data_IF_219777053904
#
_entry.id   IF_219777053904
#
_cell.length_a   1.000
_cell.length_b   1.000
_cell.length_c   1.000
_cell.angle_alpha   90.00
_cell.angle_beta   90.00
_cell.angle_gamma   90.00
#
_symmetry.space_group_name_H-M   'P 1'
#
loop_
_entity.id
_entity.type
_entity.pdbx_description
1 polymer ?
#
# COMPACT_ATOMS: atom_id res chain seq x y z
N UNK A 1 1.63 -15.46 15.38
CA UNK A 1 2.10 -13.97 15.20
C UNK A 1 0.95 -12.70 15.89
N UNK A 2 1.15 -12.02 15.26
CA UNK A 2 0.48 -10.87 15.40
C UNK A 2 -1.37 -11.18 15.79
N UNK A 3 -1.64 -11.86 14.77
CA UNK A 3 -3.16 -12.04 14.71
C UNK A 3 -3.54 -13.44 15.93
N UNK A 4 -2.41 -14.04 15.88
CA UNK A 4 -2.83 -15.16 17.16
C UNK A 4 -2.54 -14.79 18.48
N UNK A 5 -2.06 -13.19 18.37
CA UNK A 5 -1.96 -12.97 20.00
C UNK A 5 -3.65 -11.80 20.20
N UNK A 6 -3.63 -11.48 19.04
CA UNK A 6 -4.43 -10.69 18.67
C UNK A 6 -6.41 -11.55 19.02
N UNK A 7 -6.29 -13.00 18.58
CA UNK A 7 -7.01 -14.04 19.23
C UNK A 7 -7.21 -14.57 20.46
N UNK A 8 -5.75 -14.67 21.05
CA UNK A 8 -6.29 -14.62 22.61
C UNK A 8 -6.60 -13.47 23.57
N UNK A 9 -7.18 -12.49 22.65
CA UNK A 9 -7.52 -11.25 23.65
C UNK A 9 -9.00 -10.93 23.59
N UNK A 10 -9.91 -11.73 24.97
CA UNK A 10 -11.06 -11.68 25.35
C UNK A 10 -12.11 -10.79 24.79
N UNK A 11 -11.34 -9.50 25.00
CA UNK A 11 -11.63 -7.66 24.36
C UNK A 11 -11.35 -7.16 23.09
N UNK A 12 -11.12 -8.10 22.37
CA UNK A 12 -11.18 -7.67 21.16
C UNK A 12 -12.14 -8.98 20.26
N UNK A 13 -12.69 -8.10 19.06
CA UNK A 13 -13.58 -9.11 18.26
C UNK A 13 -13.18 -8.95 17.25
N UNK A 14 -12.90 -10.03 15.97
CA UNK A 14 -12.23 -9.86 14.74
C UNK A 14 -13.48 -10.27 13.90
N UNK A 15 -14.05 -8.89 12.92
CA UNK A 15 -15.34 -9.35 11.87
C UNK A 15 -14.76 -9.57 10.62
N UNK A 16 -14.24 -10.55 10.09
CA UNK A 16 -13.81 -11.01 9.09
C UNK A 16 -15.09 -11.13 7.57
N UNK A 17 -14.41 -10.75 6.44
CA UNK A 17 -15.12 -10.59 5.63
C UNK A 17 -16.16 -9.50 5.30
N UNK A 18 -15.86 -8.25 5.99
CA UNK A 18 -16.81 -7.07 6.39
C UNK A 18 -16.12 -6.40 6.06
N UNK A 19 -16.78 -5.22 5.18
CA UNK A 19 -16.19 -4.18 4.62
C UNK A 19 -16.77 -2.67 5.19
N UNK A 20 -15.82 -1.71 5.41
CA UNK A 20 -16.57 -0.65 5.83
C UNK A 20 -16.89 -0.06 4.35
N UNK A 21 -17.90 1.09 4.51
CA UNK A 21 -18.05 1.30 3.40
C UNK A 21 -18.60 2.96 3.39
N UNK A 22 -18.63 3.14 4.53
CA UNK A 22 -18.92 4.50 4.86
C UNK A 22 -18.77 4.89 6.75
N UNK A 23 -18.93 6.46 7.03
CA UNK A 23 -18.68 6.75 8.48
C UNK A 23 -20.09 7.19 8.81
N UNK A 24 -20.42 6.78 10.51
CA UNK A 24 -21.30 7.19 11.48
C UNK A 24 -21.09 8.14 11.67
N UNK A 25 -21.25 9.53 11.38
CA UNK A 25 -20.99 10.93 11.36
C UNK A 25 -22.11 11.98 11.42
N UNK A 26 -21.99 13.31 12.30
CA UNK A 26 -22.85 14.11 12.61
C UNK A 26 -21.51 15.75 13.18
N UNK A 27 -21.73 16.81 12.43
CA UNK A 27 -20.96 17.88 13.16
C UNK A 27 -19.73 17.79 12.95
N UNK A 28 -19.03 16.82 12.06
CA UNK A 28 -17.82 16.40 12.11
C UNK A 28 -17.19 15.81 13.05
N UNK A 29 -17.87 14.77 14.00
CA UNK A 29 -17.61 13.98 14.98
C UNK A 29 -17.74 12.38 14.43
N UNK A 30 -17.02 11.64 14.21
CA UNK A 30 -17.42 10.23 13.96
C UNK A 30 -17.62 9.27 15.32
N UNK A 31 -18.40 8.83 14.76
CA UNK A 31 -19.37 7.68 16.04
C UNK A 31 -19.39 5.90 15.55
N UNK A 32 -18.61 6.05 14.57
CA UNK A 32 -18.43 4.75 14.10
C UNK A 32 -18.59 4.78 12.65
N UNK A 33 -18.65 2.97 12.39
CA UNK A 33 -18.81 3.27 11.03
C UNK A 33 -19.97 2.03 10.43
N UNK A 34 -20.29 2.62 8.96
CA UNK A 34 -21.18 1.84 8.00
C UNK A 34 -20.43 0.67 7.36
N UNK A 35 -21.02 -0.71 7.68
CA UNK A 35 -20.33 -1.88 7.29
C UNK A 35 -21.12 -2.70 6.25
N UNK A 36 -20.87 -3.50 5.59
CA UNK A 36 -20.99 -4.78 5.05
C UNK A 36 -21.11 -6.06 5.88
N UNK A 37 -21.55 -7.02 6.37
CA UNK A 37 -21.46 -8.17 7.16
C UNK A 37 -21.13 -9.01 5.88
N UNK A 38 -20.44 -10.22 6.27
CA UNK A 38 -19.75 -11.51 5.76
C UNK A 38 -21.25 -11.82 4.74
N UNK A 39 -22.67 -11.91 5.58
CA UNK A 39 -23.93 -12.47 4.85
C UNK A 39 -24.25 -11.45 3.83
N UNK A 40 -23.71 -10.33 4.07
CA UNK A 40 -24.53 -9.21 2.68
C UNK A 40 -25.54 -7.90 3.74
N UNK A 41 -25.70 -8.87 5.19
CA UNK A 41 -26.48 -7.62 5.80
C UNK A 41 -25.62 -6.15 5.74
N UNK A 42 -26.04 -5.29 6.22
CA UNK A 42 -25.48 -3.89 5.85
C UNK A 42 -25.71 -3.17 7.82
N UNK A 43 -24.54 -3.09 8.16
CA UNK A 43 -24.98 -2.66 10.04
C UNK A 43 -24.19 -1.39 10.39
N UNK A 44 -24.70 -1.01 11.30
CA UNK A 44 -24.14 0.52 11.97
C UNK A 44 -23.26 -0.07 13.16
N UNK A 45 -21.76 0.32 12.93
CA UNK A 45 -21.19 -0.27 14.34
C UNK A 45 -21.04 0.61 14.78
N UNK A 46 -21.43 1.25 16.02
CA UNK A 46 -21.13 2.28 16.62
C UNK A 46 -20.05 1.95 17.93
N UNK A 47 -19.25 3.41 17.83
CA UNK A 47 -17.66 3.50 18.69
C UNK A 47 -17.45 4.43 18.77
N UNK A 48 -16.79 4.67 20.11
CA UNK A 48 -16.24 6.10 20.95
C UNK A 48 -15.46 6.61 20.18
N UNK A 49 -14.22 5.45 19.37
CA UNK A 49 -13.39 5.81 18.60
C UNK A 49 -13.14 4.90 17.80
N UNK A 50 -13.15 5.94 16.23
CA UNK A 50 -12.48 5.21 15.45
C UNK A 50 -11.47 4.94 14.44
N UNK A 51 -10.87 4.00 13.99
CA UNK A 51 -8.98 4.03 13.99
C UNK A 51 -8.78 3.27 12.36
N UNK A 52 -8.73 3.90 11.35
CA UNK A 52 -8.34 3.47 9.99
C UNK A 52 -7.02 3.19 9.68
N UNK A 53 -7.20 1.22 9.51
CA UNK A 53 -5.56 0.86 9.64
C UNK A 53 -5.77 -0.03 8.21
N UNK A 54 -6.40 0.55 7.60
CA UNK A 54 -6.73 0.22 5.87
C UNK A 54 -5.87 -0.28 4.80
N UNK A 55 -4.53 0.42 5.11
CA UNK A 55 -3.54 0.31 3.85
C UNK A 55 -3.56 0.99 2.92
N UNK A 56 -2.51 1.33 2.23
CA UNK A 56 -2.64 2.55 1.14
C UNK A 56 -3.79 1.76 0.03
N UNK A 57 -2.94 2.26 -1.39
CA UNK A 57 -4.03 2.13 -2.97
C UNK A 57 -3.25 2.11 -3.82
N UNK A 58 -2.32 0.49 -3.45
CA UNK A 58 -1.45 -0.41 -4.52
C UNK A 58 -2.35 -1.36 -5.23
N UNK A 59 -3.78 -1.43 -4.40
CA UNK A 59 -3.95 -2.32 -5.78
C UNK A 59 -4.80 -1.73 -6.88
N UNK A 60 -4.67 -0.47 -7.35
CA UNK A 60 -5.20 -0.04 -8.26
C UNK A 60 -3.93 0.17 -9.80
N UNK A 61 -2.41 -0.53 -9.18
CA UNK A 61 -1.97 -0.68 -10.29
C UNK A 61 -1.41 -1.46 -10.98
N UNK A 62 -1.33 -1.69 -12.18
CA UNK A 62 -1.06 -2.86 -13.32
C UNK A 62 0.08 -3.95 -12.39
N UNK A 63 1.16 -3.03 -11.82
CA UNK A 63 2.39 -3.91 -11.07
C UNK A 63 2.42 -3.14 -9.63
N UNK A 64 2.45 -4.13 -8.97
CA UNK A 64 2.21 -3.70 -7.77
C UNK A 64 2.83 -4.94 -6.56
N UNK A 65 3.07 -4.60 -5.48
CA UNK A 65 4.01 -5.43 -4.25
C UNK A 65 2.50 -5.80 -3.49
N UNK A 66 1.45 -4.98 -3.47
CA UNK A 66 -0.07 -5.26 -2.71
C UNK A 66 -1.40 -5.93 -3.38
N UNK A 67 -1.97 -6.37 -2.56
CA UNK A 67 -3.19 -6.94 -2.71
C UNK A 67 -3.92 -6.63 -3.57
N UNK A 68 -4.60 -6.85 -4.41
CA UNK A 68 -5.52 -5.92 -5.55
C UNK A 68 -6.57 -5.12 -5.32
N UNK A 69 -7.62 -6.01 -3.53
CA UNK A 69 -8.49 -5.12 -3.22
C UNK A 69 -8.19 -3.73 -2.11
N UNK A 70 -6.73 -3.75 -2.11
CA UNK A 70 -5.96 -2.63 -1.25
C UNK A 70 -6.52 -1.31 -2.39
N UNK A 71 -7.54 -1.03 -2.46
CA UNK A 71 -7.81 0.53 -3.48
C UNK A 71 -7.82 1.68 -3.41
N UNK A 72 -7.62 1.99 -1.76
CA UNK A 72 -7.46 3.33 -1.12
C UNK A 72 -8.94 3.89 -0.89
N UNK A 73 -9.68 2.95 -0.89
CA UNK A 73 -11.82 3.00 -0.09
C UNK A 73 -11.72 4.24 0.98
N UNK A 74 -10.82 3.97 2.07
CA UNK A 74 -10.92 4.95 2.84
C UNK A 74 -10.39 6.21 3.10
N UNK A 75 -9.29 6.23 1.70
CA UNK A 75 -9.01 7.62 1.11
C UNK A 75 -10.22 8.55 0.47
N UNK A 76 -10.79 7.85 -0.20
CA UNK A 76 -12.27 8.44 -0.88
C UNK A 76 -13.18 8.69 -0.11
N UNK A 77 -13.77 7.59 0.51
CA UNK A 77 -14.32 7.97 1.66
C UNK A 77 -14.28 8.84 2.57
N UNK A 78 -12.74 9.10 3.20
CA UNK A 78 -12.18 10.66 3.92
C UNK A 78 -12.06 11.94 2.93
N UNK A 79 -12.24 11.37 1.91
CA UNK A 79 -11.91 12.95 1.46
C UNK A 79 -13.83 12.94 0.76
N UNK A 80 -14.98 12.32 0.18
CA UNK A 80 -16.53 12.75 0.17
C UNK A 80 -16.93 13.30 1.62
N UNK A 81 -16.57 13.14 2.95
CA UNK A 81 -16.38 13.54 3.77
C UNK A 81 -15.64 14.77 4.23
N UNK A 82 -14.77 15.64 3.62
CA UNK A 82 -13.87 16.73 3.80
C UNK A 82 -12.67 16.56 4.69
N UNK A 83 -12.51 15.30 5.18
CA UNK A 83 -11.01 15.22 5.91
C UNK A 83 -9.97 14.74 5.03
N UNK A 84 -9.11 15.91 5.43
CA UNK A 84 -7.99 16.27 5.20
C UNK A 84 -7.11 14.89 4.20
N UNK A 85 -6.50 15.25 3.14
CA UNK A 85 -5.75 14.32 2.70
C UNK A 85 -4.16 14.99 2.27
N UNK A 86 -3.32 14.36 2.41
CA UNK A 86 -2.03 15.11 1.78
C UNK A 86 -1.27 14.28 1.36
N UNK A 87 -0.54 14.78 0.47
CA UNK A 87 0.76 14.34 -0.78
C UNK A 87 -0.35 12.95 -1.65
N UNK A 88 -1.37 12.90 -1.44
CA UNK A 88 -2.07 11.39 -2.40
C UNK A 88 -0.86 11.10 -3.71
N UNK A 89 -0.23 12.03 -3.99
CA UNK A 89 1.24 11.72 -5.14
C UNK A 89 2.67 11.19 -4.86
N UNK A 90 2.44 11.30 -3.20
CA UNK A 90 3.64 10.27 -2.97
C UNK A 90 3.71 8.92 -2.88
N UNK A 91 3.68 8.35 -3.97
CA UNK A 91 3.70 6.99 -4.10
C UNK A 91 5.12 6.10 -4.13
N UNK A 92 5.25 5.42 -3.46
CA UNK A 92 7.17 4.81 -4.13
C UNK A 92 7.34 3.44 -4.89
N UNK A 93 7.37 3.28 -5.81
CA UNK A 93 7.77 2.98 -6.99
C UNK A 93 9.22 1.68 -6.56
N UNK A 94 8.87 0.70 -6.39
CA UNK A 94 10.25 -0.35 -6.14
C UNK A 94 10.98 -0.93 -7.45
N UNK A 95 11.95 -0.88 -7.90
CA UNK A 95 12.63 -1.08 -8.87
C UNK A 95 12.31 -2.11 -9.80
N UNK A 96 12.34 -3.33 -8.41
CA UNK A 96 12.62 -4.74 -8.92
C UNK A 96 11.71 -5.36 -8.17
N UNK A 97 10.62 -5.46 -9.26
CA UNK A 97 9.87 -7.17 -8.65
C UNK A 97 9.73 -7.96 -9.73
N UNK A 98 9.48 -9.65 -9.61
CA UNK A 98 9.90 -10.71 -10.34
C UNK A 98 8.41 -10.21 -11.16
N UNK A 99 8.76 -9.66 -12.77
CA UNK A 99 8.09 -9.94 -13.44
C UNK A 99 7.45 -11.37 -13.74
N UNK A 100 6.20 -11.07 -13.80
CA UNK A 100 5.05 -12.20 -14.49
C UNK A 100 3.77 -11.96 -15.23
N UNK A 101 3.24 -12.48 -16.49
CA UNK A 101 2.38 -12.56 -17.04
C UNK A 101 1.22 -12.31 -16.27
N UNK A 102 1.20 -13.30 -15.51
CA UNK A 102 -0.14 -13.83 -13.86
C UNK A 102 -0.42 -12.38 -14.01
N UNK A 103 -1.61 -12.72 -13.57
CA UNK A 103 -2.79 -11.29 -13.03
C UNK A 103 -1.94 -11.65 -11.37
N UNK A 104 -2.27 -10.69 -10.37
CA UNK A 104 -2.37 -10.62 -9.47
C UNK A 104 -1.04 -9.75 -8.52
N UNK A 105 -0.37 -10.41 -7.46
CA UNK A 105 0.62 -8.78 -6.74
C UNK A 105 2.04 -9.76 -7.13
N UNK A 106 2.52 -8.89 -7.49
CA UNK A 106 4.12 -8.82 -8.24
C UNK A 106 4.36 -9.45 -7.07
N UNK A 107 5.84 -10.30 -6.85
CA UNK A 107 7.12 -10.84 -5.81
C UNK A 107 8.25 -9.99 -5.79
N UNK A 108 8.27 -9.30 -4.77
CA UNK A 108 9.17 -8.26 -4.14
C UNK A 108 10.84 -9.22 -4.65
N UNK A 109 11.44 -8.52 -5.05
CA UNK A 109 12.99 -9.10 -5.30
C UNK A 109 13.63 -7.61 -4.59
N UNK A 110 14.10 -8.06 -2.94
CA UNK A 110 14.27 -7.29 -1.94
C UNK A 110 15.94 -6.35 -2.91
N UNK A 111 15.78 -4.80 -2.10
CA UNK A 111 16.66 -4.35 -2.02
C UNK A 111 18.05 -5.13 -1.46
N UNK A 112 18.08 -6.02 -0.62
CA UNK A 112 19.35 -6.50 -0.27
C UNK A 112 20.02 -7.81 -0.85
N UNK A 113 19.46 -7.69 -2.33
CA UNK A 113 19.91 -8.62 -3.33
C UNK A 113 20.61 -7.71 -4.10
N UNK A 114 20.20 -6.68 -4.43
CA UNK A 114 21.20 -5.47 -4.98
C UNK A 114 22.42 -5.21 -4.43
N UNK A 115 21.94 -5.12 -2.84
CA UNK A 115 23.08 -4.56 -1.94
C UNK A 115 23.77 -5.69 -1.70
N UNK A 116 24.02 -7.11 -1.68
CA UNK A 116 25.00 -8.28 -1.77
C UNK A 116 25.01 -8.35 -2.91
N UNK A 117 25.20 -7.38 -4.21
CA UNK A 117 26.00 -7.25 -5.65
C UNK A 117 25.18 -7.82 -7.30
N UNK A 118 24.25 -7.82 -6.91
CA UNK A 118 23.55 -8.56 -8.16
C UNK A 118 23.50 -7.26 -8.73
N UNK A 119 23.51 -7.43 -10.18
CA UNK A 119 23.57 -6.59 -10.89
C UNK A 119 22.18 -6.58 -12.30
N UNK A 120 22.11 -5.10 -12.70
CA UNK A 120 21.04 -4.92 -13.67
C UNK A 120 21.70 -5.43 -14.94
N UNK A 121 20.27 -5.98 -15.85
CA UNK A 121 21.30 -6.30 -17.17
C UNK A 121 20.00 -5.59 -18.27
N UNK A 122 20.67 -5.65 -19.51
CA UNK A 122 19.80 -4.57 -20.76
C UNK A 122 19.64 -6.08 -21.65
N UNK A 123 18.80 -6.16 -22.58
CA UNK A 123 18.17 -7.59 -23.28
C UNK A 123 19.79 -7.86 -24.08
N UNK A 124 20.56 -7.53 -24.20
CA UNK A 124 22.20 -7.78 -24.88
C UNK A 124 22.81 -8.27 -23.82
N UNK A 125 22.40 -8.17 -21.82
CA UNK A 125 23.28 -8.52 -21.64
C UNK A 125 24.02 -7.69 -20.68
N UNK A 126 24.19 -6.26 -20.94
CA UNK A 126 24.91 -5.52 -20.77
C UNK A 126 24.18 -4.89 -19.93
N UNK A 127 25.41 -4.37 -18.12
CA UNK A 127 25.04 -3.88 -17.28
C UNK A 127 24.95 -1.94 -17.36
N UNK A 128 23.56 -1.73 -17.14
CA UNK A 128 23.44 -0.67 -17.68
C UNK A 128 23.31 0.52 -15.97
N UNK A 129 23.50 0.60 -15.32
CA UNK A 129 23.35 1.19 -14.43
C UNK A 129 24.07 1.02 -13.13
N UNK A 130 24.29 1.67 -11.99
CA UNK A 130 24.48 1.62 -10.84
C UNK A 130 23.24 0.84 -9.83
N UNK A 131 23.19 -0.18 -9.59
CA UNK A 131 22.19 -0.54 -8.74
C UNK A 131 22.01 -0.14 -7.16
N UNK A 132 22.81 0.59 -6.76
CA UNK A 132 22.84 1.57 -5.36
C UNK A 132 22.17 2.48 -5.23
N UNK A 133 21.57 3.11 -6.81
CA UNK A 133 20.77 4.52 -6.98
C UNK A 133 19.12 4.40 -5.46
N UNK A 134 19.62 5.71 -5.10
CA UNK A 134 17.55 5.73 -4.87
C UNK A 134 16.84 5.05 -5.55
N UNK A 135 15.58 4.31 -4.61
CA UNK A 135 14.65 4.25 -5.73
C UNK A 135 14.32 4.51 -6.54
N UNK A 136 14.14 5.88 -6.60
CA UNK A 136 13.49 6.83 -7.47
C UNK A 136 14.15 7.04 -8.56
N UNK A 137 15.76 7.78 -8.43
CA UNK A 137 16.82 7.46 -9.43
C UNK A 137 16.83 6.22 -10.15
N UNK A 138 16.70 4.77 -9.62
CA UNK A 138 16.74 3.77 -10.11
C UNK A 138 15.92 3.30 -11.01
N UNK A 139 14.61 3.47 -10.47
CA UNK A 139 13.21 3.02 -11.16
C UNK A 139 13.11 4.00 -12.14
N UNK A 140 13.92 4.96 -12.36
CA UNK A 140 13.52 5.95 -13.72
C UNK A 140 14.52 5.65 -14.88
N UNK A 141 16.19 5.12 -14.47
CA UNK A 141 17.07 4.48 -15.56
C UNK A 141 16.42 2.61 -15.88
N UNK A 142 15.63 2.15 -14.73
CA UNK A 142 15.10 0.95 -14.95
C UNK A 142 13.95 0.80 -16.37
N UNK A 143 12.72 1.87 -16.02
CA UNK A 143 11.72 2.57 -17.03
C UNK A 143 12.74 2.85 -18.19
N UNK A 144 13.34 3.60 -18.03
CA UNK A 144 14.19 4.26 -19.49
C UNK A 144 14.78 2.89 -20.25
N UNK A 145 15.50 1.93 -19.48
CA UNK A 145 15.41 0.72 -20.45
C UNK A 145 15.10 0.26 -20.62
N UNK A 146 13.88 -0.22 -20.11
CA UNK A 146 12.83 -1.33 -20.64
C UNK A 146 12.52 -0.08 -22.32
N UNK A 147 12.04 0.74 -21.99
CA UNK A 147 11.88 1.55 -23.72
C UNK A 147 12.68 1.23 -24.43
N UNK A 148 13.99 1.47 -24.28
CA UNK A 148 15.22 1.36 -25.08
C UNK A 148 15.23 0.20 -25.83
N UNK A 149 14.87 -0.82 -25.03
CA UNK A 149 14.94 -2.64 -25.12
C UNK A 149 13.32 -2.94 -25.97
N UNK A 150 12.81 -2.02 -25.59
CA UNK A 150 11.28 -2.14 -26.23
C UNK A 150 10.77 -3.99 -25.37
N UNK A 151 11.06 -3.97 -24.38
CA UNK A 151 11.06 -4.95 -23.71
C UNK A 151 9.56 -4.38 -22.36
N UNK A 152 8.77 -5.54 -21.31
CA UNK A 152 8.30 -5.59 -20.75
C UNK A 152 9.36 -5.31 -19.05
N UNK A 153 9.95 -6.00 -19.31
CA UNK A 153 11.19 -6.19 -18.18
C UNK A 153 12.57 -5.66 -18.68
N UNK A 154 13.38 -5.28 -17.06
CA UNK A 154 14.98 -5.63 -17.69
C UNK A 154 15.03 -7.08 -17.03
N UNK A 155 16.65 -7.14 -16.48
CA UNK A 155 17.20 -8.68 -16.32
C UNK A 155 17.58 -8.61 -14.77
N UNK A 156 17.50 -9.49 -14.12
CA UNK A 156 18.65 -9.05 -12.40
C UNK A 156 19.09 -10.11 -12.60
N UNK A 157 20.35 -10.30 -12.61
CA UNK A 157 21.89 -11.20 -12.69
C UNK A 157 22.13 -11.37 -10.92
N UNK A 158 21.92 -12.76 -10.31
CA UNK A 158 22.55 -12.61 -9.37
C UNK A 158 24.09 -13.36 -9.64
N UNK A 159 24.81 -13.85 -10.73
CA UNK A 159 26.03 -14.32 -11.05
C UNK A 159 27.51 -13.31 -9.81
N UNK A 160 26.91 -12.57 -9.56
CA UNK A 160 28.20 -12.09 -8.44
C UNK A 160 28.13 -12.29 -7.18
N UNK A 161 27.60 -13.00 -6.90
CA UNK A 161 26.72 -13.41 -5.46
C UNK A 161 26.84 -14.76 -5.78
N UNK A 162 27.92 -15.18 -4.52
CA UNK A 162 28.14 -16.93 -4.79
C UNK A 162 26.82 -17.45 -4.06
N UNK A 163 26.33 -18.90 -4.48
CA UNK A 163 25.30 -19.57 -5.05
C UNK A 163 24.63 -20.03 -3.46
N UNK A 164 25.91 -20.12 -2.68
CA UNK A 164 25.37 -20.64 -1.32
C UNK A 164 24.78 -19.74 -0.70
N UNK A 165 25.34 -18.36 -0.76
CA UNK A 165 24.71 -16.95 -0.09
C UNK A 165 23.52 -16.56 -0.70
N UNK A 166 23.02 -16.32 -2.44
CA UNK A 166 22.12 -16.75 -2.11
C UNK A 166 20.74 -17.53 -1.88
N UNK A 167 21.07 -18.88 -1.70
CA UNK A 167 20.38 -19.78 -0.75
C UNK A 167 19.90 -19.44 0.65
N UNK A 168 20.82 -19.17 0.90
CA UNK A 168 20.49 -18.92 2.93
C UNK A 168 20.52 -17.69 3.18
N UNK A 169 20.76 -16.33 2.57
CA UNK A 169 20.17 -15.02 2.60
C UNK A 169 19.15 -14.36 2.13
N UNK A 170 18.75 -15.46 1.18
CA UNK A 170 17.46 -15.26 0.08
C UNK A 170 16.50 -16.36 0.26
N UNK A 171 16.13 -17.26 1.16
CA UNK A 171 15.83 -18.41 0.72
C UNK A 171 14.31 -18.38 -0.08
N UNK A 172 13.12 -17.82 0.07
CA UNK A 172 12.28 -17.48 -0.05
C UNK A 172 11.75 -16.77 -1.74
N UNK A 173 13.41 -15.87 -1.89
CA UNK A 173 13.31 -15.46 -3.27
C UNK A 173 13.57 -16.36 -4.25
N UNK A 174 14.57 -17.34 -4.11
CA UNK A 174 15.28 -18.46 -4.27
C UNK A 174 14.16 -19.09 -5.01
N UNK A 175 13.61 -19.55 -4.00
CA UNK A 175 12.35 -20.68 -4.00
C UNK A 175 11.11 -20.02 -5.28
N UNK A 176 10.59 -18.75 -4.95
CA UNK A 176 9.82 -18.28 -5.84
C UNK A 176 10.23 -18.43 -7.30
N UNK A 177 11.55 -17.59 -7.29
CA UNK A 177 12.00 -17.88 -8.67
C UNK A 177 11.83 -19.62 -9.04
N UNK A 178 12.00 -20.33 -8.77
CA UNK A 178 12.17 -21.72 -8.97
C UNK A 178 10.55 -22.21 -9.35
N UNK A 179 9.34 -21.30 -8.92
CA UNK A 179 8.32 -21.81 -9.23
C UNK A 179 7.87 -21.34 -10.18
N UNK A 180 8.17 -19.95 -10.52
CA UNK A 180 8.03 -19.33 -11.51
C UNK A 180 9.09 -19.63 -12.71
N UNK A 181 10.04 -20.61 -12.56
CA UNK A 181 10.78 -21.38 -13.62
C UNK A 181 11.99 -20.69 -13.81
N UNK A 182 12.38 -20.10 -13.07
CA UNK A 182 13.88 -18.99 -13.26
C UNK A 182 14.40 -20.18 -12.11
N UNK A 183 16.14 -20.72 -12.41
CA UNK A 183 17.12 -20.57 -11.55
C UNK A 183 18.09 -19.44 -11.29
N UNK A 184 17.96 -18.33 -10.55
CA UNK A 184 18.57 -17.55 -10.70
C UNK A 184 19.96 -17.72 -9.91
N UNK A 185 20.08 -18.22 -9.70
CA UNK A 185 21.83 -18.97 -9.36
C UNK A 185 22.36 -19.33 -10.82
N UNK A 186 21.83 -19.69 -11.64
CA UNK A 186 22.11 -20.06 -13.13
C UNK A 186 22.19 -18.90 -13.84
N UNK A 187 21.46 -18.15 -14.05
CA UNK A 187 20.32 -16.95 -14.86
C UNK A 187 19.87 -16.08 -14.28
N UNK A 188 19.66 -15.23 -15.13
CA UNK A 188 19.41 -13.52 -15.34
C UNK A 188 17.69 -13.75 -14.75
N UNK A 189 17.19 -13.14 -13.59
CA UNK A 189 15.43 -13.06 -13.78
C UNK A 189 14.75 -11.78 -14.37
N UNK A 190 13.68 -11.97 -15.09
CA UNK A 190 12.95 -11.21 -15.30
C UNK A 190 12.55 -10.26 -13.99
N UNK A 191 12.54 -8.56 -14.42
CA UNK A 191 12.12 -7.55 -13.28
C UNK A 191 11.43 -6.45 -13.82
N UNK A 192 10.74 -6.68 -12.68
CA UNK A 192 9.79 -4.69 -13.69
C UNK A 192 9.89 -3.95 -12.27
N UNK A 193 9.73 -2.39 -12.18
CA UNK A 193 9.27 -1.37 -11.27
C UNK A 193 7.56 -1.68 -11.00
N UNK A 194 8.08 -1.80 -9.69
CA UNK A 194 5.86 -2.23 -9.01
C UNK A 194 5.84 -0.86 -8.06
N UNK A 195 4.65 -0.70 -8.34
CA UNK A 195 4.20 0.17 -6.66
C UNK A 195 4.33 -0.39 -5.49
N UNK A 196 4.43 -0.17 -4.17
CA UNK A 196 5.43 -0.73 -3.21
C UNK A 196 4.78 -0.38 -1.91
N UNK A 197 4.85 1.26 -1.63
CA UNK A 197 4.50 1.88 -0.66
C UNK A 197 3.95 3.06 -1.16
N UNK A 198 2.27 3.69 -0.07
CA UNK A 198 2.21 4.92 -0.22
C UNK A 198 2.47 5.64 1.06
N UNK A 199 3.18 6.84 0.63
CA UNK A 199 3.63 7.43 1.73
C UNK A 199 2.58 9.10 1.82
N UNK A 200 1.70 9.10 1.20
CA UNK A 200 0.60 10.29 1.17
C UNK A 200 -0.33 9.35 2.08
N UNK A 201 -1.68 9.99 1.98
CA UNK A 201 -2.81 9.71 2.52
C UNK A 201 -3.71 10.72 3.31
N UNK A 202 -4.28 10.01 4.19
CA UNK A 202 -5.03 10.92 5.93
C UNK A 202 -4.36 11.69 6.38
N UNK A 203 -4.41 12.89 6.10
CA UNK A 203 -3.47 13.69 7.45
C UNK A 203 -3.90 13.57 8.54
N UNK A 204 -2.70 13.23 9.64
CA UNK A 204 -3.12 13.15 11.04
C UNK A 204 -1.67 14.11 11.70
N UNK A 205 -1.87 14.68 12.90
CA UNK A 205 -1.34 14.87 13.73
C UNK A 205 -0.18 13.77 14.78
N UNK A 206 0.60 14.26 15.36
CA UNK A 206 1.90 12.95 15.86
C UNK A 206 0.85 12.59 16.88
N UNK A 207 -0.26 12.40 17.44
CA UNK A 207 -1.13 11.67 18.16
C UNK A 207 -2.12 10.77 16.99
N UNK A 208 -1.48 11.20 15.87
CA UNK A 208 -2.74 9.97 14.77
C UNK A 208 -4.28 10.58 14.05
N UNK A 209 -4.66 11.79 14.98
CA UNK A 209 -5.70 12.19 14.83
C UNK A 209 -5.84 12.67 13.76
N UNK A 210 -7.34 12.69 13.13
CA UNK A 210 -7.53 13.52 11.98
C UNK A 210 -8.16 14.81 12.14
N UNK A 211 -8.21 14.99 10.89
CA UNK A 211 -9.20 16.42 10.80
C UNK A 211 -11.12 16.27 11.48
N UNK A 212 -11.32 15.36 11.30
CA UNK A 212 -12.70 14.80 12.44
C UNK A 212 -12.56 14.12 13.27
N UNK A 213 -13.36 14.86 14.14
CA UNK A 213 -12.67 14.34 15.74
C UNK A 213 -13.48 12.69 15.84
N UNK A 214 -12.84 12.25 16.78
CA UNK A 214 -13.08 10.71 17.34
C UNK A 214 -12.64 9.89 16.13
N UNK A 215 -11.54 10.14 15.05
CA UNK A 215 -11.53 9.36 13.84
C UNK A 215 -10.07 9.66 13.85
N UNK A 216 -9.29 8.68 14.36
CA UNK A 216 -7.72 8.56 13.84
C UNK A 216 -7.44 7.34 12.66
N UNK A 217 -6.23 8.21 11.94
CA UNK A 217 -5.90 6.91 10.85
C UNK A 217 -4.25 6.84 11.26
N UNK A 218 -3.60 5.41 10.58
CA UNK A 218 -2.36 4.58 11.69
C UNK A 218 -1.73 4.02 10.33
N UNK A 219 -0.69 3.74 10.19
CA UNK A 219 0.23 3.16 9.15
C UNK A 219 0.09 3.76 7.59
N UNK A 220 0.14 2.68 6.63
CA UNK A 220 -0.15 3.29 5.29
C UNK A 220 -0.98 4.09 5.10
N UNK A 221 -2.08 4.33 6.17
CA UNK A 221 -3.71 4.91 5.03
C UNK A 221 -3.74 6.36 5.55
N UNK A 222 -2.42 6.90 6.59
CA UNK A 222 -2.57 7.78 7.27
C UNK A 222 -0.87 8.54 6.38
N UNK A 223 -0.88 9.54 6.18
CA UNK A 223 -0.07 10.97 6.12
C UNK A 223 0.74 11.34 6.99
N UNK A 224 1.74 10.99 8.07
CA UNK A 224 2.22 11.75 9.58
C UNK A 224 3.47 12.51 8.89
N UNK A 225 4.09 12.44 7.32
CA UNK A 225 4.80 13.18 7.25
C UNK A 225 6.13 12.56 7.34
N UNK A 226 6.50 11.54 7.74
CA UNK A 226 8.02 10.82 9.04
C UNK A 226 8.84 10.57 7.78
N UNK A 227 7.89 9.90 6.36
CA UNK A 227 8.86 9.20 5.27
C UNK A 227 8.82 10.28 4.47
N UNK A 228 8.02 11.81 4.15
CA UNK A 228 8.39 12.27 2.84
C UNK A 228 7.69 11.64 1.67
N UNK A 229 8.76 12.40 0.69
CA UNK A 229 8.69 11.68 -0.86
C UNK A 229 9.36 10.35 -1.12
N UNK A 230 10.40 9.90 -0.10
CA UNK A 230 11.03 8.94 -0.62
C UNK A 230 11.16 7.75 0.95
N UNK A 231 10.65 6.99 1.30
CA UNK A 231 10.58 6.07 2.20
C UNK A 231 12.10 5.50 2.29
N UNK A 232 12.67 5.39 3.49
CA UNK A 232 13.54 4.61 3.75
C UNK A 232 13.17 3.13 3.78
N UNK A 233 13.83 2.06 3.52
CA UNK A 233 13.42 0.28 3.51
C UNK A 233 13.22 0.13 4.67
N UNK A 234 12.02 -0.76 5.22
CA UNK A 234 12.09 -0.98 6.30
C UNK A 234 11.29 -0.31 7.57
N UNK A 235 11.35 1.27 7.21
CA UNK A 235 10.42 2.16 8.33
C UNK A 235 9.08 2.03 8.18
N UNK A 236 8.49 1.27 7.53
CA UNK A 236 6.53 1.47 7.40
C UNK A 236 6.54 0.81 8.63
N UNK A 237 7.12 -0.51 8.80
CA UNK A 237 6.59 -0.81 10.12
C UNK A 237 6.55 -0.64 11.11
N UNK A 238 8.04 0.26 11.48
CA UNK A 238 8.22 0.49 12.58
C UNK A 238 7.62 1.90 12.73
N UNK A 239 7.12 3.02 11.89
CA UNK A 239 6.26 3.94 11.29
C UNK A 239 4.80 3.64 12.40
N UNK A 240 3.95 2.35 11.68
CA UNK A 240 2.90 1.86 11.95
C UNK A 240 2.65 1.66 13.33
N UNK A 241 3.78 0.64 13.60
CA UNK A 241 3.83 0.58 15.43
C UNK A 241 4.08 1.75 16.44
N UNK A 242 4.29 2.62 15.87
CA UNK A 242 4.88 3.99 16.68
C UNK A 242 3.48 5.15 16.61
N UNK A 243 3.01 4.82 15.44
CA UNK A 243 1.97 5.96 15.76
C UNK A 243 0.60 4.88 16.27
N UNK A 244 0.35 3.76 15.69
CA UNK A 244 -0.70 3.18 16.49
C UNK A 244 -0.69 3.41 17.79
N UNK A 245 0.58 2.93 18.32
CA UNK A 245 0.81 3.46 19.99
C UNK A 245 0.30 4.47 20.28
N UNK A 246 0.88 5.51 19.86
CA UNK A 246 0.43 6.82 20.07
C UNK A 246 -1.03 7.17 19.96
N UNK A 247 -1.48 6.76 19.14
CA UNK A 247 -3.29 6.83 19.16
C UNK A 247 -3.66 6.06 20.19
N UNK A 248 -3.52 4.90 20.79
CA UNK A 248 -3.65 4.02 21.74
C UNK A 248 -3.98 5.06 22.88
N UNK A 249 -2.91 5.89 23.56
CA UNK A 249 -2.35 6.34 24.84
C UNK A 249 -3.25 7.57 24.46
N UNK A 250 -3.30 8.75 22.99
CA UNK A 250 -4.08 9.41 22.76
C UNK A 250 -5.77 9.37 23.30
N UNK A 251 -6.24 8.04 23.09
CA UNK A 251 -7.76 8.05 22.78
C UNK A 251 -7.57 7.27 24.60
N UNK A 252 -7.19 6.33 25.35
CA UNK A 252 -6.91 6.19 26.62
C UNK A 252 -6.65 7.49 27.74
N UNK A 253 -5.92 8.61 27.03
CA UNK A 253 -6.08 9.43 28.20
C UNK A 253 -7.33 10.69 27.85
N UNK A 254 -7.86 10.37 26.68
CA UNK A 254 -9.08 11.25 26.41
C UNK A 254 -10.30 10.57 26.81
N UNK A 255 -10.78 9.91 27.29
CA UNK A 255 -12.28 9.03 27.06
C UNK A 255 -13.09 9.63 26.55
N UNK A 256 -14.27 9.43 25.82
CA UNK A 256 -15.03 9.75 25.01
C UNK A 256 -16.66 8.75 25.32
N UNK A 257 -17.60 9.00 24.77
CA UNK A 257 -18.54 8.39 24.47
C UNK A 257 -19.59 8.69 23.25
N UNK A 258 -19.75 7.56 22.35
CA UNK A 258 -20.43 7.87 21.05
C UNK A 258 -21.85 8.63 21.40
N UNK A 259 -22.18 8.77 21.05
CA UNK A 259 -24.07 8.87 20.52
C UNK A 259 -24.48 8.04 19.61
N UNK A 260 -25.69 7.87 19.69
CA UNK A 260 -26.41 7.70 18.52
C UNK A 260 -26.81 8.26 17.27
N UNK A 261 -26.40 7.98 16.06
CA UNK A 261 -26.65 8.88 14.45
C UNK A 261 -27.32 7.75 13.83
N UNK A 262 -28.35 9.21 13.86
CA UNK A 262 -29.65 8.20 12.34
C UNK A 262 -28.90 8.64 11.37
N UNK A 263 -28.57 7.82 10.22
CA UNK A 263 -28.17 7.27 8.95
C UNK A 263 -28.75 6.56 7.95
N UNK A 264 -29.63 7.47 7.00
CA UNK A 264 -30.23 6.68 5.88
C UNK A 264 -29.53 5.70 5.08
N UNK A 265 -29.68 4.25 5.37
CA UNK A 265 -28.98 3.11 4.60
C UNK A 265 -29.49 2.96 3.01
N UNK A 266 -30.85 3.67 2.24
CA UNK A 266 -31.04 3.69 1.23
C UNK A 266 -30.35 4.20 0.70
N UNK A 267 -29.23 5.44 0.64
CA UNK A 267 -28.60 5.66 -0.07
C UNK A 267 -27.07 4.76 -0.13
N UNK A 268 -27.10 3.83 0.33
CA UNK A 268 -26.10 2.86 0.33
C UNK A 268 -26.14 1.29 -0.51
N UNK A 269 -27.08 1.21 -2.11
CA UNK A 269 -27.76 0.42 -2.67
C UNK A 269 -26.87 -0.28 -3.68
N UNK A 270 -25.74 -0.03 -3.61
CA UNK A 270 -25.11 -0.15 -5.17
C UNK A 270 -23.56 -0.24 -4.76
N UNK A 271 -22.91 -1.66 -4.59
CA UNK A 271 -21.45 -1.77 -3.74
C UNK A 271 -20.17 -1.56 -4.95
N UNK A 272 -20.99 -2.43 -6.17
CA UNK A 272 -20.06 -2.39 -7.39
C UNK A 272 -19.67 -0.96 -7.91
N UNK A 273 -20.76 -0.35 -7.93
CA UNK A 273 -20.65 1.33 -8.21
C UNK A 273 -19.39 1.94 -7.63
N UNK A 274 -20.34 1.96 -6.33
CA UNK A 274 -18.94 2.81 -5.17
C UNK A 274 -17.61 2.26 -5.01
N UNK A 275 -17.67 0.97 -5.25
CA UNK A 275 -16.12 0.85 -4.91
C UNK A 275 -15.16 1.71 -7.08
N UNK A 276 -15.71 1.46 -7.96
CA UNK A 276 -15.63 2.25 -9.05
C UNK A 276 -15.16 3.64 -8.80
N UNK A 277 -16.56 3.94 -8.11
CA UNK A 277 -16.46 5.71 -7.69
C UNK A 277 -15.68 5.73 -6.74
N UNK A 278 -15.47 5.07 -5.90
CA UNK A 278 -14.09 5.29 -5.07
C UNK A 278 -12.43 5.44 -5.47
N UNK A 279 -12.21 4.53 -6.10
CA UNK A 279 -11.29 4.19 -7.17
C UNK A 279 -11.12 5.09 -8.11
N UNK A 280 -11.83 5.58 -8.91
CA UNK A 280 -11.88 6.93 -10.26
C UNK A 280 -11.18 7.82 -8.84
N UNK A 281 -11.71 8.04 -7.77
CA UNK A 281 -11.47 9.75 -7.29
C UNK A 281 -10.23 9.76 -6.73
N UNK A 282 -9.68 8.41 -5.91
CA UNK A 282 -8.36 8.47 -5.74
C UNK A 282 -7.16 8.54 -7.43
N UNK A 283 -7.94 8.22 -8.27
CA UNK A 283 -6.85 8.28 -9.38
C UNK A 283 -7.52 9.62 -10.16
N UNK A 284 -8.26 10.31 -9.79
CA UNK A 284 -8.19 11.43 -10.48
C UNK A 284 -7.30 12.39 -9.17
N UNK A 285 -7.63 12.17 -8.28
CA UNK A 285 -6.38 13.43 -7.10
C UNK A 285 -5.13 13.12 -7.26
N UNK A 286 -4.60 11.72 -7.85
CA UNK A 286 -3.32 12.11 -8.28
C UNK A 286 -3.11 12.24 -9.82
N UNK A 287 -4.17 12.36 -10.23
CA UNK A 287 -3.93 12.93 -11.88
C UNK A 287 -3.31 14.44 -11.05
N UNK A 288 -5.12 15.11 -10.69
CA UNK A 288 -4.52 16.32 -9.71
C UNK A 288 -3.46 16.69 -9.33
N UNK A 289 -2.80 16.30 -8.77
CA UNK A 289 -1.65 16.38 -7.83
C UNK A 289 -0.20 16.51 -8.88
N UNK A 290 -0.17 15.34 -9.42
CA UNK A 290 0.72 14.88 -10.47
C UNK A 290 0.88 13.85 -11.73
N UNK A 291 0.10 14.95 -12.97
CA UNK A 291 -0.10 14.01 -14.07
C UNK A 291 0.73 13.26 -14.15
N UNK A 292 2.00 13.67 -14.71
CA UNK A 292 3.14 13.24 -15.26
C UNK A 292 3.46 11.55 -14.41
N UNK A 293 2.99 11.41 -13.37
CA UNK A 293 3.34 10.38 -12.49
C UNK A 293 1.70 9.41 -12.68
N UNK A 294 0.50 9.91 -12.70
CA UNK A 294 -0.43 9.42 -13.52
C UNK A 294 -0.24 8.55 -14.76
N UNK A 295 -0.05 9.53 -15.95
CA UNK A 295 0.18 8.94 -17.15
C UNK A 295 1.18 8.11 -17.47
N UNK A 296 2.45 8.00 -16.18
CA UNK A 296 3.63 7.02 -16.55
C UNK A 296 2.73 5.48 -16.01
N UNK A 297 2.06 5.94 -14.77
CA UNK A 297 1.76 4.25 -13.61
C UNK A 297 1.06 4.01 -13.27
N UNK A 298 -0.64 4.93 -13.85
CA UNK A 298 -1.76 5.02 -13.40
C UNK A 298 -2.58 4.43 -14.41
N UNK A 299 -2.30 5.05 -15.95
CA UNK A 299 -3.29 4.97 -17.35
C UNK A 299 -2.92 3.33 -17.99
N UNK A 300 -3.66 2.99 -17.95
CA UNK A 300 -3.67 1.23 -18.47
C UNK A 300 -3.91 1.17 -19.37
N UNK A 301 -3.33 2.33 -20.45
CA UNK A 301 -3.18 2.21 -21.88
C UNK A 301 -1.46 2.27 -21.93
N UNK A 302 -0.51 1.90 -21.10
CA UNK A 302 1.11 1.61 -21.63
C UNK A 302 0.97 0.45 -20.90
#
# INVERSE_FOLDING_TARGET
>A
TLLARTRERENITILEHTTMYDFLMADNICYGVMAQMADGSKEKITADYTMLACGGLGGIYKHSTNYRHITGDALAIAKNHGIRLEHIDYIQIHPTTLYSEKPGRRFLISESVRGEGAILLNKEGNRFVNELLPRDLLTKEVHKQMAIDDMPYVRLSMAPIPKETIISHFPNIYKRCLEEGYDCTKEPIPVVPAQHYFMGGIKVNLDSKTSMEHLYAVGETSCNGVHGRNRLASNSLLESLVFAKAAAKDITEHPSKAETVEVDLSKYQNEEQREKENEQLVLDEIKRKDRSFYDQWCNDEN
#
